data_IF_655038548186
#
_entry.id   IF_655038548186
#
_cell.length_a   1.000
_cell.length_b   1.000
_cell.length_c   1.000
_cell.angle_alpha   90.00
_cell.angle_beta   90.00
_cell.angle_gamma   90.00
#
_symmetry.space_group_name_H-M   'P 1'
#
loop_
_entity.id
_entity.type
_entity.pdbx_description
1 polymer ?
2 water ?
#
# COMPACT_ATOMS: atom_id res chain seq x y z
N UNK A 1 12.00 15.80 8.50
CA UNK A 1 12.16 17.28 8.63
C UNK A 1 10.80 17.96 8.66
N UNK A 2 10.77 19.26 8.33
CA UNK A 2 9.55 20.06 8.40
C UNK A 2 8.43 19.47 7.55
N UNK A 3 8.73 19.16 6.30
CA UNK A 3 7.71 18.67 5.39
C UNK A 3 7.14 17.33 5.88
N UNK A 4 8.02 16.41 6.24
CA UNK A 4 7.53 15.12 6.71
C UNK A 4 6.72 15.26 8.00
N UNK A 5 7.12 16.16 8.87
CA UNK A 5 6.35 16.35 10.08
C UNK A 5 4.92 16.84 9.78
N UNK A 6 4.76 17.77 8.82
CA UNK A 6 3.40 18.19 8.46
C UNK A 6 2.61 17.03 7.82
N UNK A 7 3.24 16.25 6.94
CA UNK A 7 2.49 15.19 6.28
C UNK A 7 2.04 14.13 7.29
N UNK A 8 2.87 13.75 8.24
CA UNK A 8 2.45 12.72 9.19
C UNK A 8 1.35 13.27 10.11
N UNK A 9 1.43 14.55 10.47
CA UNK A 9 0.41 15.15 11.32
C UNK A 9 -0.92 15.19 10.55
N UNK A 10 -0.88 15.59 9.30
CA UNK A 10 -2.09 15.60 8.48
C UNK A 10 -2.64 14.19 8.33
N UNK A 11 -1.80 13.18 8.06
CA UNK A 11 -2.32 11.82 7.86
C UNK A 11 -3.02 11.32 9.10
N UNK A 12 -2.49 11.64 10.30
CA UNK A 12 -3.16 11.22 11.53
C UNK A 12 -4.54 11.89 11.64
N UNK A 13 -4.61 13.17 11.34
CA UNK A 13 -5.86 13.90 11.41
C UNK A 13 -6.87 13.35 10.41
N UNK A 14 -6.42 13.13 9.19
CA UNK A 14 -7.26 12.60 8.15
C UNK A 14 -7.81 11.24 8.56
N UNK A 15 -6.93 10.40 9.11
CA UNK A 15 -7.37 9.07 9.55
C UNK A 15 -8.45 9.15 10.60
N UNK A 16 -8.32 10.13 11.50
CA UNK A 16 -9.32 10.34 12.52
C UNK A 16 -10.64 10.86 11.97
N UNK A 17 -10.59 11.65 10.90
CA UNK A 17 -11.83 12.08 10.24
C UNK A 17 -12.59 10.84 9.73
N UNK A 18 -11.88 9.96 9.03
CA UNK A 18 -12.49 8.71 8.54
C UNK A 18 -13.04 7.89 9.70
N UNK A 19 -12.22 7.66 10.72
CA UNK A 19 -12.64 6.81 11.83
C UNK A 19 -13.87 7.40 12.52
N UNK A 20 -13.89 8.71 12.76
CA UNK A 20 -15.01 9.37 13.41
C UNK A 20 -16.29 9.17 12.64
N UNK A 21 -16.22 9.35 11.33
CA UNK A 21 -17.41 9.20 10.50
C UNK A 21 -17.90 7.76 10.44
N UNK A 22 -16.97 6.82 10.37
CA UNK A 22 -17.32 5.41 10.43
C UNK A 22 -18.01 5.05 11.75
N UNK A 23 -17.42 5.51 12.86
CA UNK A 23 -17.94 5.21 14.17
C UNK A 23 -19.30 5.88 14.39
N UNK A 24 -19.54 7.04 13.79
CA UNK A 24 -20.86 7.67 13.89
C UNK A 24 -21.94 6.78 13.34
N UNK A 25 -21.60 6.06 12.28
CA UNK A 25 -22.53 5.14 11.63
C UNK A 25 -22.54 3.74 12.26
N UNK A 26 -21.71 3.55 13.26
CA UNK A 26 -21.57 2.30 14.00
C UNK A 26 -21.22 1.12 13.07
N UNK A 27 -20.34 1.37 12.13
CA UNK A 27 -19.85 0.36 11.21
C UNK A 27 -18.46 -0.08 11.63
N UNK A 28 -18.15 -1.36 11.40
CA UNK A 28 -16.80 -1.87 11.58
C UNK A 28 -15.99 -1.62 10.31
N UNK A 29 -14.69 -1.74 10.42
CA UNK A 29 -13.83 -1.75 9.23
C UNK A 29 -14.21 -2.87 8.27
N UNK A 30 -14.56 -4.04 8.79
CA UNK A 30 -15.00 -5.13 7.92
C UNK A 30 -16.29 -4.81 7.17
N UNK A 31 -17.19 -4.05 7.81
CA UNK A 31 -18.40 -3.59 7.10
C UNK A 31 -18.04 -2.71 5.94
N UNK A 32 -17.06 -1.81 6.16
CA UNK A 32 -16.67 -0.91 5.10
C UNK A 32 -16.03 -1.71 3.96
N UNK A 33 -15.16 -2.65 4.31
CA UNK A 33 -14.54 -3.49 3.28
C UNK A 33 -15.60 -4.21 2.44
N UNK A 34 -16.63 -4.72 3.09
CA UNK A 34 -17.69 -5.40 2.38
C UNK A 34 -18.41 -4.49 1.37
N UNK A 35 -18.67 -3.24 1.76
CA UNK A 35 -19.46 -2.34 0.94
C UNK A 35 -18.65 -1.73 -0.20
N UNK A 36 -17.35 -1.52 0.06
CA UNK A 36 -16.51 -0.79 -0.85
C UNK A 36 -15.55 -1.68 -1.62
N UNK A 37 -15.34 -2.89 -1.10
CA UNK A 37 -14.31 -3.79 -1.63
C UNK A 37 -12.88 -3.23 -1.51
N UNK A 38 -12.69 -2.21 -0.68
CA UNK A 38 -11.36 -1.74 -0.35
C UNK A 38 -10.80 -2.70 0.69
N UNK A 39 -9.61 -3.21 0.45
CA UNK A 39 -9.04 -4.16 1.39
C UNK A 39 -8.94 -3.63 2.79
N UNK A 40 -9.19 -4.50 3.76
CA UNK A 40 -9.13 -4.15 5.16
C UNK A 40 -7.79 -3.52 5.53
N UNK A 41 -6.67 -4.06 5.05
CA UNK A 41 -5.37 -3.53 5.41
C UNK A 41 -5.22 -2.05 4.94
N UNK A 42 -5.78 -1.73 3.79
CA UNK A 42 -5.73 -0.37 3.28
C UNK A 42 -6.58 0.57 4.15
N UNK A 43 -7.77 0.12 4.55
CA UNK A 43 -8.62 0.90 5.44
C UNK A 43 -7.92 1.14 6.77
N UNK A 44 -7.28 0.12 7.33
CA UNK A 44 -6.57 0.25 8.57
C UNK A 44 -5.46 1.29 8.43
N UNK A 45 -4.72 1.24 7.33
CA UNK A 45 -3.61 2.16 7.13
C UNK A 45 -4.10 3.61 6.97
N UNK A 46 -5.24 3.79 6.31
CA UNK A 46 -5.84 5.11 6.21
C UNK A 46 -6.20 5.62 7.60
N UNK A 47 -6.90 4.82 8.40
CA UNK A 47 -7.32 5.31 9.72
C UNK A 47 -6.15 5.56 10.64
N UNK A 48 -5.06 4.79 10.49
CA UNK A 48 -3.88 4.97 11.31
C UNK A 48 -2.99 6.08 10.81
N UNK A 49 -3.25 6.57 9.61
CA UNK A 49 -2.40 7.61 9.01
C UNK A 49 -1.00 7.14 8.75
N UNK A 50 -0.86 5.89 8.26
CA UNK A 50 0.44 5.27 8.09
C UNK A 50 0.93 5.35 6.65
N UNK A 51 1.81 6.30 6.36
CA UNK A 51 2.27 6.55 5.00
C UNK A 51 2.94 5.32 4.39
N UNK A 52 3.85 4.71 5.12
CA UNK A 52 4.55 3.55 4.59
C UNK A 52 3.62 2.45 4.19
N UNK A 53 2.62 2.13 5.01
CA UNK A 53 1.69 1.08 4.64
C UNK A 53 0.89 1.43 3.42
N UNK A 54 0.65 2.73 3.19
CA UNK A 54 -0.12 3.17 2.03
C UNK A 54 0.66 3.19 0.73
N UNK A 55 1.93 3.61 0.80
CA UNK A 55 2.76 3.87 -0.39
C UNK A 55 3.74 2.75 -0.74
N UNK A 56 4.13 1.96 0.24
CA UNK A 56 5.19 0.96 -0.02
C UNK A 56 4.81 -0.17 -0.97
N UNK A 57 3.60 -0.71 -0.92
CA UNK A 57 3.33 -1.87 -1.80
C UNK A 57 3.43 -1.59 -3.26
N UNK A 58 3.89 -2.58 -4.02
CA UNK A 58 3.73 -2.56 -5.49
C UNK A 58 2.40 -3.25 -5.72
N UNK A 59 1.34 -2.47 -5.76
CA UNK A 59 0.01 -3.06 -5.69
C UNK A 59 -0.23 -4.07 -6.83
N UNK A 60 0.28 -3.78 -8.02
CA UNK A 60 0.07 -4.69 -9.15
C UNK A 60 0.64 -6.05 -8.91
N UNK A 61 1.77 -6.13 -8.22
CA UNK A 61 2.41 -7.40 -7.88
C UNK A 61 1.45 -8.22 -7.03
N UNK A 62 0.86 -7.56 -6.03
CA UNK A 62 -0.07 -8.22 -5.13
C UNK A 62 -1.29 -8.66 -5.90
N UNK A 63 -1.82 -7.84 -6.81
CA UNK A 63 -3.00 -8.24 -7.58
C UNK A 63 -2.68 -9.51 -8.37
N UNK A 64 -1.50 -9.54 -9.00
CA UNK A 64 -1.12 -10.70 -9.78
C UNK A 64 -1.03 -11.97 -8.92
N UNK A 65 -0.42 -11.86 -7.75
CA UNK A 65 -0.30 -12.99 -6.82
C UNK A 65 -1.64 -13.51 -6.41
N UNK A 66 -2.54 -12.60 -6.07
CA UNK A 66 -3.86 -13.00 -5.59
C UNK A 66 -4.70 -13.62 -6.72
N UNK A 67 -4.58 -13.07 -7.92
CA UNK A 67 -5.31 -13.61 -9.05
C UNK A 67 -4.76 -15.02 -9.35
N UNK A 68 -3.44 -15.16 -9.33
CA UNK A 68 -2.84 -16.47 -9.59
C UNK A 68 -3.33 -17.49 -8.58
N UNK A 69 -3.36 -17.13 -7.30
CA UNK A 69 -3.83 -18.07 -6.29
C UNK A 69 -5.27 -18.48 -6.53
N UNK A 70 -6.12 -17.56 -6.93
CA UNK A 70 -7.52 -17.86 -7.19
C UNK A 70 -7.59 -18.88 -8.32
N UNK A 71 -6.70 -18.78 -9.28
CA UNK A 71 -6.67 -19.69 -10.43
C UNK A 71 -5.82 -20.94 -10.18
N UNK A 72 -5.43 -21.19 -8.93
CA UNK A 72 -4.67 -22.39 -8.58
C UNK A 72 -3.32 -22.45 -9.27
N UNK A 73 -2.74 -21.29 -9.51
CA UNK A 73 -1.37 -21.18 -10.01
C UNK A 73 -0.45 -20.72 -8.90
N UNK A 74 0.82 -21.11 -9.01
CA UNK A 74 1.87 -20.65 -8.12
C UNK A 74 2.34 -19.29 -8.64
N UNK A 75 1.86 -18.22 -8.03
CA UNK A 75 2.19 -16.87 -8.48
C UNK A 75 3.66 -16.55 -8.36
N UNK A 76 4.31 -17.09 -7.34
CA UNK A 76 5.75 -16.89 -7.15
C UNK A 76 6.49 -17.46 -8.34
N UNK A 77 6.15 -18.69 -8.71
CA UNK A 77 6.79 -19.34 -9.85
C UNK A 77 6.48 -18.59 -11.14
N UNK A 78 5.22 -18.21 -11.30
CA UNK A 78 4.79 -17.54 -12.51
C UNK A 78 5.59 -16.24 -12.72
N UNK A 79 5.73 -15.44 -11.66
CA UNK A 79 6.45 -14.20 -11.83
C UNK A 79 7.94 -14.46 -12.04
N UNK A 80 8.50 -15.50 -11.40
CA UNK A 80 9.89 -15.87 -11.65
C UNK A 80 10.15 -16.27 -13.12
N UNK A 81 9.14 -16.76 -13.81
CA UNK A 81 9.26 -17.08 -15.23
C UNK A 81 9.17 -15.83 -16.11
N UNK A 82 8.94 -14.68 -15.49
CA UNK A 82 8.89 -13.40 -16.17
C UNK A 82 9.89 -12.49 -15.47
N UNK A 83 11.21 -12.76 -15.67
CA UNK A 83 12.20 -12.03 -14.87
C UNK A 83 12.26 -10.54 -15.12
N UNK A 84 11.92 -10.07 -16.30
CA UNK A 84 11.89 -8.63 -16.53
C UNK A 84 10.76 -7.96 -15.73
N UNK A 85 9.61 -8.58 -15.68
CA UNK A 85 8.51 -8.05 -14.87
C UNK A 85 8.94 -8.06 -13.43
N UNK A 86 9.47 -9.22 -12.93
CA UNK A 86 9.96 -9.50 -11.51
C UNK A 86 11.00 -8.49 -11.01
N UNK A 87 11.99 -8.25 -11.85
CA UNK A 87 12.97 -7.21 -11.61
C UNK A 87 12.34 -5.82 -11.54
N UNK A 88 11.44 -5.49 -12.45
CA UNK A 88 10.87 -4.15 -12.35
C UNK A 88 10.00 -4.00 -11.12
N UNK A 89 9.30 -5.04 -10.68
CA UNK A 89 8.52 -4.93 -9.44
C UNK A 89 9.47 -4.71 -8.26
N UNK A 90 10.59 -5.41 -8.23
CA UNK A 90 11.61 -5.15 -7.22
C UNK A 90 12.13 -3.71 -7.25
N UNK A 91 12.35 -3.20 -8.45
CA UNK A 91 12.82 -1.83 -8.61
C UNK A 91 11.79 -0.81 -8.17
N UNK A 92 10.53 -1.01 -8.51
CA UNK A 92 9.49 -0.11 -8.02
C UNK A 92 9.38 -0.18 -6.50
N UNK A 93 9.46 -1.38 -5.93
CA UNK A 93 9.41 -1.54 -4.49
C UNK A 93 10.54 -0.77 -3.82
N UNK A 94 11.77 -0.93 -4.32
CA UNK A 94 12.89 -0.19 -3.77
C UNK A 94 12.76 1.34 -3.94
N UNK A 95 12.18 1.78 -5.06
CA UNK A 95 11.89 3.20 -5.28
C UNK A 95 10.90 3.74 -4.25
N UNK A 96 9.85 2.99 -3.96
CA UNK A 96 8.89 3.41 -2.96
C UNK A 96 9.60 3.62 -1.62
N UNK A 97 10.47 2.69 -1.26
CA UNK A 97 11.20 2.79 0.01
C UNK A 97 12.17 3.96 0.02
N UNK A 98 12.83 4.20 -1.10
CA UNK A 98 13.76 5.32 -1.19
C UNK A 98 13.01 6.62 -0.98
N UNK A 99 11.82 6.72 -1.55
CA UNK A 99 11.09 7.99 -1.54
C UNK A 99 10.59 8.28 -0.14
N UNK A 100 10.10 7.25 0.52
CA UNK A 100 9.79 7.31 1.95
C UNK A 100 10.99 7.73 2.78
N UNK A 101 12.17 7.21 2.50
CA UNK A 101 13.37 7.61 3.24
C UNK A 101 13.68 9.08 2.98
N UNK A 102 13.59 9.50 1.72
CA UNK A 102 13.99 10.87 1.35
C UNK A 102 13.05 11.89 1.95
N UNK A 103 11.78 11.54 2.08
CA UNK A 103 10.82 12.46 2.65
C UNK A 103 11.26 12.86 4.04
N UNK A 104 11.78 11.91 4.81
CA UNK A 104 12.21 12.22 6.16
C UNK A 104 13.38 13.21 6.18
N UNK A 105 14.28 13.07 5.21
CA UNK A 105 15.47 13.91 5.14
C UNK A 105 15.13 15.35 4.75
#
# INVERSE_FOLDING_TARGET
GHMSEHVHKELLHLGEVFRSQREERALSLKDVEAATSIRLSALEAIEAGHLGKLISPVYAQGFMKKYAAFLDMDGDRLLKEHPYVLKIFQEFSDQNMDMLLDLESMGGRNSPEKAIRS
#
